data_IF_566520292602
#
_entry.id   IF_566520292602
#
_cell.length_a   1.000
_cell.length_b   1.000
_cell.length_c   1.000
_cell.angle_alpha   90.00
_cell.angle_beta   90.00
_cell.angle_gamma   90.00
#
_symmetry.space_group_name_H-M   'P 1'
#
loop_
_entity.id
_entity.type
_entity.pdbx_description
1 polymer ?
#
# COMPACT_ATOMS: atom_id res chain seq x y z
N UNK A 1 -10.88 9.56 1.23
CA UNK A 1 -10.15 8.86 0.50
C UNK A 1 -9.89 7.40 -0.34
N UNK A 2 -10.50 6.92 -0.03
CA UNK A 2 -11.34 5.79 -0.99
C UNK A 2 -11.15 5.44 -2.27
N UNK A 3 -12.13 6.73 -2.51
CA UNK A 3 -12.26 7.34 -3.84
C UNK A 3 -11.08 7.92 -4.68
N UNK A 4 -10.36 9.08 -3.91
CA UNK A 4 -8.75 9.50 -4.45
C UNK A 4 -7.86 8.08 -4.42
N UNK A 5 -7.70 7.20 -3.47
CA UNK A 5 -6.55 6.13 -3.98
C UNK A 5 -7.23 5.33 -5.05
N UNK A 6 -8.72 4.98 -5.50
CA UNK A 6 -8.94 4.41 -6.52
C UNK A 6 -8.45 4.80 -7.88
N UNK A 7 -9.01 6.16 -7.43
CA UNK A 7 -8.71 7.45 -9.00
C UNK A 7 -6.96 7.01 -9.08
N UNK A 8 -6.05 7.11 -7.94
CA UNK A 8 -4.38 6.93 -7.95
C UNK A 8 -3.82 5.53 -8.46
N UNK A 9 -4.79 4.62 -7.98
CA UNK A 9 -4.65 3.26 -9.05
C UNK A 9 -4.56 3.67 -10.37
N UNK A 10 -5.86 3.85 -10.46
CA UNK A 10 -6.22 3.36 -12.19
C UNK A 10 -5.62 4.69 -12.81
N UNK A 11 -5.46 5.52 -12.37
CA UNK A 11 -4.09 6.30 -13.14
C UNK A 11 -2.99 6.06 -13.58
N UNK A 12 -2.15 5.49 -12.36
CA UNK A 12 -0.68 5.46 -12.17
C UNK A 12 -0.39 3.70 -12.88
N UNK A 13 -1.04 2.93 -12.26
CA UNK A 13 -1.27 1.27 -12.63
C UNK A 13 -1.97 0.87 -13.94
N UNK A 14 -2.88 1.71 -14.79
CA UNK A 14 -3.42 1.83 -15.91
C UNK A 14 -4.67 0.53 -15.68
N UNK A 15 -5.48 0.66 -14.47
CA UNK A 15 -6.39 -0.15 -14.01
C UNK A 15 -8.15 0.22 -14.65
N UNK A 16 -8.88 0.09 -14.97
CA UNK A 16 -10.36 0.89 -15.48
C UNK A 16 -11.16 0.95 -14.06
N UNK A 17 -10.84 -0.03 -13.17
CA UNK A 17 -11.88 -0.33 -12.02
C UNK A 17 -11.63 -1.03 -10.72
N UNK A 18 -10.34 -0.45 -10.52
CA UNK A 18 -9.84 -0.58 -8.93
C UNK A 18 -10.60 -1.54 -7.92
N UNK A 19 -10.55 -2.58 -7.44
CA UNK A 19 -10.91 -2.89 -6.25
C UNK A 19 -10.45 -2.38 -4.93
N UNK A 20 -11.35 -1.63 -4.13
CA UNK A 20 -11.25 -1.20 -3.37
C UNK A 20 -11.86 -1.67 -1.33
N UNK A 21 -10.79 -2.16 -0.80
CA UNK A 21 -11.40 -3.05 0.43
C UNK A 21 -11.11 -1.95 1.37
N UNK A 22 -11.90 -2.08 2.07
CA UNK A 22 -11.86 -1.34 4.15
C UNK A 22 -11.06 -2.12 5.17
N UNK A 23 -10.28 -2.01 5.56
CA UNK A 23 -9.59 -2.76 6.57
C UNK A 23 -10.37 -3.17 8.20
N UNK A 24 -10.56 -3.83 8.30
CA UNK A 24 -11.35 -4.42 9.41
C UNK A 24 -10.81 -5.65 10.36
N UNK A 25 -11.38 -6.29 11.42
CA UNK A 25 -10.85 -7.27 12.10
C UNK A 25 -11.89 -8.37 11.89
N UNK A 26 -12.45 -8.58 10.65
CA UNK A 26 -13.29 -9.56 10.11
C UNK A 26 -14.02 -8.95 8.73
N UNK A 27 -14.16 -10.28 8.20
CA UNK A 27 -14.69 -10.02 6.64
C UNK A 27 -16.46 -9.24 7.27
N UNK A 28 -16.81 -10.00 8.35
CA UNK A 28 -18.63 -9.56 8.64
C UNK A 28 -18.94 -7.71 8.92
N UNK A 29 -20.24 -7.84 8.35
CA UNK A 29 -20.60 -6.31 8.11
C UNK A 29 -21.25 -6.03 9.69
N UNK A 30 -20.74 -6.63 10.69
CA UNK A 30 -20.69 -6.09 12.27
C UNK A 30 -19.77 -6.55 12.59
N UNK A 31 -18.63 -6.60 12.26
CA UNK A 31 -17.25 -6.40 13.00
C UNK A 31 -16.66 -5.20 12.97
N UNK A 32 -15.94 -4.37 13.74
CA UNK A 32 -15.00 -3.40 13.59
C UNK A 32 -15.90 -2.16 14.25
N UNK A 33 -15.23 -0.94 14.62
CA UNK A 33 -16.13 -0.31 15.73
C UNK A 33 -17.63 1.06 14.66
N UNK A 34 -17.88 1.70 15.00
CA UNK A 34 -18.78 2.41 14.32
C UNK A 34 -18.44 3.31 13.24
N UNK A 35 -16.94 3.78 12.94
CA UNK A 35 -16.20 4.47 12.21
C UNK A 35 -16.14 3.88 11.37
N UNK A 36 -15.33 2.63 11.72
CA UNK A 36 -15.14 1.51 10.18
C UNK A 36 -16.55 0.59 9.66
N UNK A 37 -17.80 1.02 10.38
CA UNK A 37 -19.26 0.27 9.57
C UNK A 37 -19.79 1.43 8.57
N UNK A 38 -19.87 3.07 9.32
CA UNK A 38 -20.07 3.79 8.70
C UNK A 38 -19.43 4.29 7.63
N UNK A 39 -17.98 3.87 7.19
CA UNK A 39 -16.73 3.78 5.84
C UNK A 39 -17.43 2.87 5.25
N UNK A 40 -17.41 2.04 5.46
CA UNK A 40 -18.36 0.77 4.76
C UNK A 40 -19.91 0.99 4.28
N UNK A 41 -20.59 1.24 4.76
CA UNK A 41 -21.89 2.09 4.25
C UNK A 41 -21.55 3.55 3.20
N UNK A 42 -20.86 4.22 3.64
CA UNK A 42 -20.61 5.30 2.44
C UNK A 42 -19.74 4.66 1.34
N UNK A 43 -18.78 3.71 1.22
CA UNK A 43 -17.95 3.37 0.44
C UNK A 43 -19.00 1.69 -0.80
N UNK A 44 -19.57 1.73 0.04
CA UNK A 44 -20.85 0.61 -0.68
C UNK A 44 -22.06 2.13 -1.79
N UNK A 45 -22.08 3.02 -0.93
CA UNK A 45 -22.82 4.15 -2.13
C UNK A 45 -22.11 4.91 -3.05
N UNK A 46 -20.80 4.52 -2.54
CA UNK A 46 -19.57 5.49 -3.69
C UNK A 46 -19.66 5.46 -5.02
N UNK A 47 -19.97 4.14 -5.38
CA UNK A 47 -19.83 3.78 -7.21
C UNK A 47 -18.32 3.49 -7.47
N UNK A 48 -18.01 3.41 -6.31
CA UNK A 48 -16.75 2.20 -6.51
C UNK A 48 -16.63 0.78 -6.60
N UNK A 49 -15.76 0.16 -7.29
CA UNK A 49 -15.85 -1.92 -6.77
C UNK A 49 -15.09 -2.07 -5.61
N UNK A 50 -16.26 -1.45 -4.33
CA UNK A 50 -15.79 -1.89 -3.54
C UNK A 50 -15.81 -3.57 -2.64
N UNK A 51 -14.94 -4.06 -2.66
CA UNK A 51 -15.24 -5.50 -2.38
C UNK A 51 -15.86 -5.68 -0.83
N UNK A 52 -15.94 -5.04 0.01
CA UNK A 52 -16.36 -5.69 1.53
C UNK A 52 -15.16 -5.18 2.38
N UNK A 53 -15.33 -5.33 3.60
CA UNK A 53 -14.36 -5.64 4.56
C UNK A 53 -13.27 -6.95 4.41
N UNK A 54 -12.14 -6.24 4.72
CA UNK A 54 -10.61 -7.12 4.53
C UNK A 54 -9.85 -6.77 5.75
N UNK A 55 -9.24 -7.91 6.14
CA UNK A 55 -8.26 -8.56 6.92
C UNK A 55 -6.79 -7.93 7.10
N UNK A 56 -6.25 -7.92 8.19
CA UNK A 56 -4.26 -7.41 7.65
C UNK A 56 -3.91 -8.10 7.20
N UNK A 57 -4.13 -9.30 7.02
CA UNK A 57 -3.25 -10.25 5.68
C UNK A 57 -3.68 -10.38 4.33
N UNK A 58 -4.84 -9.79 4.16
CA UNK A 58 -5.40 -9.77 2.96
C UNK A 58 -4.37 -8.16 2.39
N UNK A 59 -3.83 -7.60 2.59
CA UNK A 59 -3.22 -6.68 2.16
C UNK A 59 -1.57 -7.49 1.80
N UNK A 60 -1.37 -8.81 2.08
CA UNK A 60 -0.33 -9.52 1.69
C UNK A 60 -0.60 -10.47 0.51
N UNK A 61 -1.86 -10.73 0.66
CA UNK A 61 -2.17 -11.57 -0.33
C UNK A 61 -2.86 -11.10 -2.04
N UNK A 62 -2.77 -9.47 -1.44
CA UNK A 62 -3.20 -8.77 -2.36
C UNK A 62 -4.93 -8.78 -2.96
N UNK A 63 -5.76 -9.39 -2.22
CA UNK A 63 -7.26 -9.85 -2.21
C UNK A 63 -7.88 -8.56 -2.92
N UNK A 64 -7.15 -6.85 -2.38
CA UNK A 64 -8.00 -5.35 -3.31
C UNK A 64 -7.01 -4.85 -3.79
N UNK A 65 -6.81 -4.03 -4.33
CA UNK A 65 -6.28 -3.22 -5.46
C UNK A 65 -5.51 -2.19 -4.35
N UNK A 66 -6.53 -1.53 -3.58
CA UNK A 66 -6.65 -0.03 -2.87
C UNK A 66 -7.09 -1.11 -1.30
N UNK A 67 -6.52 -0.85 -0.15
CA UNK A 67 -7.04 -0.92 1.12
C UNK A 67 -7.17 0.33 2.49
N UNK A 68 -8.82 0.69 2.47
CA UNK A 68 -8.69 1.88 3.00
C UNK A 68 -8.87 2.02 5.00
N UNK A 69 -8.40 2.60 5.20
CA UNK A 69 -7.97 2.32 6.47
C UNK A 69 -7.83 3.75 6.97
N UNK A 70 -7.78 3.79 8.72
CA UNK A 70 -7.78 5.05 9.58
C UNK A 70 -5.95 5.25 9.65
N UNK A 71 -5.77 6.39 9.61
CA UNK A 71 -4.06 6.57 9.25
C UNK A 71 -3.37 5.98 10.29
N UNK A 72 -3.60 6.01 11.95
CA UNK A 72 -3.19 5.25 13.12
C UNK A 72 -3.07 3.56 13.03
N UNK A 73 -4.18 3.50 12.61
CA UNK A 73 -4.05 1.83 12.31
C UNK A 73 -3.02 1.42 10.87
N UNK A 74 -3.21 2.37 10.18
CA UNK A 74 -2.63 1.81 9.16
C UNK A 74 -0.83 2.33 8.97
N UNK A 75 -0.78 3.63 9.65
CA UNK A 75 0.71 3.33 10.39
C UNK A 75 1.73 2.13 11.39
N UNK A 76 0.35 1.56 11.96
CA UNK A 76 0.96 0.48 13.24
C UNK A 76 1.01 -0.45 12.39
N UNK A 77 0.31 -0.65 11.02
CA UNK A 77 -0.08 -1.94 10.63
C UNK A 77 1.98 -2.03 9.57
N UNK A 78 1.86 -0.52 8.89
CA UNK A 78 3.59 -0.52 8.08
C UNK A 78 4.42 -1.15 9.22
N UNK A 79 4.55 -0.14 10.44
CA UNK A 79 5.59 -0.52 11.22
C UNK A 79 5.55 -1.94 12.25
N UNK A 80 4.44 -2.37 11.55
CA UNK A 80 4.81 -3.77 12.50
C UNK A 80 5.26 -4.51 11.28
N UNK A 81 4.86 -4.52 10.07
CA UNK A 81 5.17 -5.22 8.75
C UNK A 81 6.66 -5.30 8.73
N UNK A 82 7.32 -3.98 8.76
CA UNK A 82 8.56 -3.43 8.23
C UNK A 82 9.55 -4.11 9.73
N UNK A 83 9.19 -4.10 10.76
CA UNK A 83 9.71 -4.88 12.21
C UNK A 83 10.00 -6.24 11.79
N UNK A 84 8.78 -6.75 11.54
CA UNK A 84 8.28 -8.46 10.88
C UNK A 84 9.95 -8.68 10.17
N UNK A 85 9.60 -7.88 8.92
CA UNK A 85 10.53 -8.28 7.62
C UNK A 85 12.05 -8.11 8.42
N UNK A 86 12.15 -6.88 8.97
CA UNK A 86 13.75 -6.89 9.25
C UNK A 86 13.90 -8.19 10.40
N UNK A 87 12.98 -8.24 11.14
CA UNK A 87 13.53 -9.80 11.73
C UNK A 87 13.47 -10.82 11.67
N UNK A 88 13.00 -11.63 10.65
CA UNK A 88 13.25 -12.40 9.57
C UNK A 88 14.38 -12.48 9.18
N UNK A 89 14.84 -11.60 8.23
CA UNK A 89 15.64 -11.07 7.60
C UNK A 89 16.96 -11.07 8.48
N UNK A 90 17.27 -11.45 9.98
CA UNK A 90 18.10 -11.34 10.77
C UNK A 90 18.06 -12.56 11.54
N UNK A 91 16.90 -13.24 11.49
CA UNK A 91 17.03 -14.82 11.98
C UNK A 91 17.61 -15.41 10.59
N UNK A 92 17.24 -14.96 9.45
CA UNK A 92 17.71 -16.13 8.49
C UNK A 92 18.81 -15.68 8.34
N UNK A 93 19.58 -14.96 8.81
CA UNK A 93 21.28 -14.64 8.53
C UNK A 93 21.85 -14.80 9.92
N UNK A 94 21.40 -14.95 10.78
CA UNK A 94 22.04 -16.08 12.21
C UNK A 94 21.82 -17.37 11.78
N UNK A 95 21.02 -17.79 11.12
CA UNK A 95 20.65 -19.69 10.87
C UNK A 95 22.17 -20.11 9.87
N UNK A 96 22.30 -18.86 8.86
CA UNK A 96 23.33 -19.24 7.46
C UNK A 96 24.90 -19.33 8.08
N UNK A 97 24.67 -18.25 9.33
CA UNK A 97 26.19 -18.43 9.94
C UNK A 97 26.67 -19.24 11.36
N UNK A 98 25.57 -19.90 11.28
CA UNK A 98 25.42 -20.38 12.59
C UNK A 98 26.94 -21.53 12.37
N UNK A 99 27.46 -22.24 11.27
CA UNK A 99 28.22 -23.05 11.24
C UNK A 99 29.07 -23.42 9.83
N UNK A 100 29.87 -23.77 9.49
CA UNK A 100 29.80 -24.22 8.55
C UNK A 100 29.30 -24.57 7.04
N UNK A 101 28.72 -25.27 7.59
CA UNK A 101 27.77 -26.30 6.75
C UNK A 101 26.72 -25.33 5.92
N UNK A 102 25.98 -24.61 7.48
CA UNK A 102 25.06 -23.55 7.20
C UNK A 102 25.53 -22.13 5.87
N UNK A 103 26.86 -21.92 6.12
CA UNK A 103 27.22 -20.87 5.93
C UNK A 103 27.52 -21.34 4.13
N UNK A 104 27.94 -22.75 3.77
CA UNK A 104 28.19 -23.38 2.48
C UNK A 104 26.58 -23.31 1.66
N UNK A 105 25.78 -23.77 2.48
CA UNK A 105 24.25 -24.09 1.87
C UNK A 105 23.91 -22.53 1.58
N UNK A 106 24.11 -21.22 2.54
CA UNK A 106 23.77 -19.99 2.50
C UNK A 106 24.60 -19.31 0.90
N UNK A 107 25.62 -20.32 0.92
CA UNK A 107 26.26 -19.39 -0.47
C UNK A 107 25.74 -19.75 -1.62
N UNK A 108 25.53 -21.46 -1.39
CA UNK A 108 24.74 -21.89 -2.68
C UNK A 108 23.22 -21.38 -2.72
N UNK A 109 22.68 -20.67 -1.77
CA UNK A 109 21.10 -20.26 -2.29
C UNK A 109 21.51 -18.88 -2.52
N UNK A 110 22.35 -18.35 -2.58
CA UNK A 110 22.67 -16.76 -2.73
C UNK A 110 21.69 -16.57 -3.81
N UNK A 111 21.77 -16.95 -5.01
CA UNK A 111 20.94 -16.36 -6.03
C UNK A 111 19.46 -16.00 -5.93
N UNK A 112 19.10 -17.02 -4.99
CA UNK A 112 17.52 -17.14 -4.60
C UNK A 112 17.22 -16.49 -3.16
N UNK A 113 18.18 -16.29 -2.66
CA UNK A 113 18.05 -14.57 -1.62
C UNK A 113 18.29 -13.91 -2.05
N UNK A 114 18.94 -13.20 -3.17
CA UNK A 114 19.10 -12.37 -3.95
C UNK A 114 17.60 -11.54 -4.66
N UNK A 115 17.15 -12.67 -4.86
CA UNK A 115 16.16 -12.55 -6.18
C UNK A 115 14.79 -12.25 -4.53
N UNK A 116 14.80 -12.89 -3.79
CA UNK A 116 14.03 -12.84 -2.76
C UNK A 116 14.20 -11.48 -2.39
N UNK A 117 14.96 -10.91 -1.89
CA UNK A 117 15.59 -9.43 -1.33
C UNK A 117 15.00 -8.56 -2.12
N UNK A 118 15.44 -8.61 -3.77
CA UNK A 118 14.78 -7.70 -5.03
C UNK A 118 13.12 -7.64 -4.44
N UNK A 119 12.44 -8.99 -4.48
CA UNK A 119 11.07 -8.52 -4.11
C UNK A 119 10.65 -7.92 -2.91
N UNK A 120 10.94 -8.25 -1.79
CA UNK A 120 10.76 -7.44 -0.87
C UNK A 120 11.41 -6.50 -0.05
N UNK A 121 12.36 -5.77 -0.86
CA UNK A 121 13.17 -4.86 -0.57
C UNK A 121 12.14 -3.38 -0.57
N UNK A 122 11.77 -2.97 0.39
CA UNK A 122 10.63 -1.86 0.75
C UNK A 122 11.23 -0.51 -0.17
N UNK A 123 12.12 -0.24 -0.34
CA UNK A 123 12.89 0.87 -0.86
C UNK A 123 12.51 1.02 -2.20
N UNK A 124 12.38 -0.27 -2.94
CA UNK A 124 11.68 -0.08 -4.09
C UNK A 124 9.96 0.97 -4.06
N UNK A 125 9.40 0.34 -3.63
CA UNK A 125 8.29 1.14 -2.99
C UNK A 125 8.29 2.48 -1.85
N UNK A 126 9.42 2.72 -2.08
CA UNK A 126 9.17 4.31 -1.52
C UNK A 126 8.23 5.37 -2.16
N UNK A 127 7.78 6.24 -1.31
CA UNK A 127 7.47 7.54 -2.32
C UNK A 127 5.73 7.56 -1.89
N UNK A 128 5.07 7.61 -0.90
CA UNK A 128 3.91 8.02 -0.42
C UNK A 128 3.40 8.96 -1.15
N UNK A 129 2.15 8.91 -1.78
CA UNK A 129 1.55 10.40 -2.21
C UNK A 129 0.47 10.63 -1.49
N UNK A 130 0.94 12.22 -0.99
CA UNK A 130 -0.22 12.73 -0.27
C UNK A 130 -1.39 13.72 -0.85
N UNK A 131 -2.53 12.58 -0.84
CA UNK A 131 -3.85 12.41 -1.73
C UNK A 131 -4.72 13.52 -0.54
N UNK A 132 -5.28 14.38 -1.61
CA UNK A 132 -6.51 15.75 -1.42
C UNK A 132 -5.87 17.13 -0.99
N UNK A 133 -4.60 16.83 -1.60
CA UNK A 133 -3.56 18.55 -1.82
C UNK A 133 -4.17 19.13 -3.47
N UNK A 134 -4.20 20.11 -3.41
CA UNK A 134 -3.98 20.65 -4.93
C UNK A 134 -2.93 20.44 -5.65
N UNK A 135 -1.93 19.78 -5.97
CA UNK A 135 -0.94 19.39 -6.26
C UNK A 135 -0.10 17.98 -5.66
N UNK A 136 0.69 17.60 -6.73
CA UNK A 136 1.48 16.46 -6.30
C UNK A 136 2.64 16.49 -5.55
N UNK A 137 2.09 15.64 -4.16
CA UNK A 137 2.75 15.83 -3.21
C UNK A 137 3.48 14.36 -2.77
N UNK A 138 4.33 13.94 -3.22
CA UNK A 138 5.04 12.31 -2.55
C UNK A 138 5.97 12.54 -1.62
N UNK A 139 5.72 11.67 -0.89
CA UNK A 139 6.75 11.95 0.96
C UNK A 139 7.35 10.63 0.71
N UNK A 140 8.99 10.68 0.77
CA UNK A 140 9.93 10.02 0.43
C UNK A 140 10.17 9.52 2.28
N UNK A 141 10.32 8.11 2.57
CA UNK A 141 10.86 7.93 4.12
C UNK A 141 11.60 8.53 4.34
N UNK A 142 11.96 8.70 5.61
CA UNK A 142 12.83 9.53 6.16
C UNK A 142 13.91 8.64 6.16
N UNK A 143 14.39 7.25 5.96
CA UNK A 143 15.95 6.73 6.00
C UNK A 143 16.19 6.40 4.82
N UNK A 144 15.54 7.14 3.65
CA UNK A 144 15.70 6.79 2.12
C UNK A 144 17.42 6.79 2.13
N UNK A 145 17.54 5.92 1.43
CA UNK A 145 18.87 5.90 0.58
C UNK A 145 18.87 6.90 -1.17
N UNK A 146 20.17 6.89 -1.69
CA UNK A 146 19.87 7.48 -2.67
C UNK A 146 19.25 6.96 -3.97
N UNK A 147 19.06 5.34 -3.80
CA UNK A 147 18.51 4.32 -4.10
C UNK A 147 16.82 4.46 -4.44
N UNK A 148 16.49 4.35 -2.78
CA UNK A 148 15.09 4.56 -2.48
C UNK A 148 14.33 5.96 -2.76
N UNK A 149 15.11 7.11 -2.56
CA UNK A 149 14.72 8.17 -3.00
C UNK A 149 14.47 8.55 -4.80
N UNK A 150 14.63 7.78 -5.54
CA UNK A 150 14.95 7.56 -6.69
C UNK A 150 13.30 7.65 -7.40
N UNK A 151 13.25 6.30 -6.27
CA UNK A 151 11.62 5.46 -6.59
C UNK A 151 10.65 6.49 -6.12
N UNK A 152 10.95 7.15 -5.92
CA UNK A 152 9.98 8.37 -5.00
C UNK A 152 9.81 9.92 -5.77
N UNK A 153 10.94 9.90 -6.26
CA UNK A 153 10.84 10.80 -7.88
C UNK A 153 9.97 10.13 -9.37
N UNK A 154 10.60 9.16 -9.34
CA UNK A 154 9.62 8.22 -10.22
C UNK A 154 8.34 7.98 -10.41
N UNK A 155 7.67 7.91 -8.84
CA UNK A 155 6.57 7.65 -9.04
C UNK A 155 5.97 9.38 -8.98
N UNK A 156 6.54 10.15 -8.61
CA UNK A 156 5.91 11.66 -8.19
C UNK A 156 6.05 11.71 -10.34
N UNK A 157 7.20 11.78 -11.36
CA UNK A 157 7.12 11.80 -12.44
C UNK A 157 5.90 11.13 -13.59
N UNK A 158 5.58 9.85 -12.65
CA UNK A 158 4.30 9.11 -13.16
C UNK A 158 3.12 9.77 -12.69
N UNK A 159 3.04 9.89 -11.62
CA UNK A 159 1.89 11.15 -11.51
C UNK A 159 1.68 11.84 -12.16
N UNK A 160 2.50 12.82 -12.32
CA UNK A 160 2.00 13.94 -12.82
C UNK A 160 1.76 14.13 -14.68
N UNK A 161 2.53 12.60 -14.98
CA UNK A 161 2.08 12.44 -16.50
C UNK A 161 0.99 11.84 -16.54
N UNK A 162 0.40 10.83 -15.58
CA UNK A 162 -0.79 10.43 -15.81
C UNK A 162 -2.02 11.20 -15.71
N UNK A 163 -1.93 12.48 -15.03
CA UNK A 163 -3.03 13.32 -14.84
C UNK A 163 -3.83 12.97 -13.98
N UNK A 164 -3.65 12.64 -12.85
CA UNK A 164 -4.41 11.87 -11.61
C UNK A 164 -4.65 13.32 -10.93
N UNK A 165 -4.58 14.18 -10.83
CA UNK A 165 -4.38 15.44 -10.17
C UNK A 165 -6.25 15.74 -10.65
N UNK A 166 -6.14 15.60 -12.03
CA UNK A 166 -7.10 16.05 -12.36
C UNK A 166 -8.82 14.60 -12.43
N UNK A 167 -8.28 14.17 -12.56
CA UNK A 167 -9.08 12.84 -12.71
C UNK A 167 -9.36 13.21 -11.33
N UNK A 168 -8.56 13.00 -9.86
CA UNK A 168 -9.18 12.89 -8.77
C UNK A 168 -10.26 14.15 -8.35
N UNK A 169 -9.97 15.71 -9.23
CA UNK A 169 -10.94 16.75 -8.82
C UNK A 169 -11.82 16.63 -9.48
N UNK A 170 -12.20 16.09 -10.92
CA UNK A 170 -13.51 15.66 -11.40
C UNK A 170 -14.42 14.79 -11.35
N UNK A 171 -13.75 13.55 -10.16
CA UNK A 171 -14.28 12.24 -9.65
C UNK A 171 -15.14 13.02 -8.22
N UNK A 172 -14.52 13.72 -7.56
CA UNK A 172 -14.91 14.45 -6.48
C UNK A 172 -16.12 15.77 -6.86
N UNK A 173 -15.54 16.36 -7.68
CA UNK A 173 -16.92 17.08 -7.91
C UNK A 173 -17.59 16.30 -8.75
N UNK A 174 -18.03 15.52 -9.51
CA UNK A 174 -19.62 14.56 -9.99
C UNK A 174 -20.17 14.32 -8.10
N UNK A 175 -19.12 13.62 -7.19
CA UNK A 175 -19.76 13.15 -6.17
C UNK A 175 -20.76 14.65 -5.11
N UNK A 176 -19.58 15.76 -5.28
CA UNK A 176 -20.25 16.74 -4.22
C UNK A 176 -21.46 17.18 -4.93
N UNK A 177 -21.81 17.43 -6.39
CA UNK A 177 -23.18 17.87 -7.19
C UNK A 177 -24.07 16.45 -6.54
N UNK A 178 -24.29 15.19 -6.79
CA UNK A 178 -24.66 14.36 -6.46
C UNK A 178 -25.25 14.19 -4.85
N UNK A 179 -24.84 14.97 -4.31
CA UNK A 179 -24.79 14.98 -2.71
C UNK A 179 -25.40 16.51 -2.07
N UNK A 180 -25.73 17.38 -3.52
CA UNK A 180 -26.59 18.45 -2.93
C UNK A 180 -27.92 18.63 -3.26
#
# INVERSE_FOLDING_TARGET
>A
FGIMGSELVASVEHRERPSVGLLNIGEEDIKGNEVVKRTAELLRESGLNFHGNVEGDDIYKGTTDVVVCDGFVGNVALKTSEGLAQMLATYLREEFARNLFTKLAGAIALPVLNAFKRRVDHRRYNGATLLGLRGIVVKSHGSADAFAFRFAIERAVGEARSGVLAHITDRMSLIQQSAA
#
